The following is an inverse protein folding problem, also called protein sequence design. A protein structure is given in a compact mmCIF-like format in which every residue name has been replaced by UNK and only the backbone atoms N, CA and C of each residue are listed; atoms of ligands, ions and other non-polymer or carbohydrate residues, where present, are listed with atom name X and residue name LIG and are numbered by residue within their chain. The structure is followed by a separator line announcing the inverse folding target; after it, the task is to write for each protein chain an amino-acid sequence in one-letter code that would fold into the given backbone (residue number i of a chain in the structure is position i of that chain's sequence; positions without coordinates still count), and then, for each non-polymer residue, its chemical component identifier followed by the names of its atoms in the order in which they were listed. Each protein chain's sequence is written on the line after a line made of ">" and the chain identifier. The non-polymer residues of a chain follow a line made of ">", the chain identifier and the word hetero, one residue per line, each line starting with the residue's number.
data_IF_265859000132
#
_entry.id   IF_265859000132
#
_cell.length_a   1.000
_cell.length_b   1.000
_cell.length_c   1.000
_cell.angle_alpha   90.00
_cell.angle_beta   90.00
_cell.angle_gamma   90.00
#
_symmetry.space_group_name_H-M   'P 1'
#
loop_
_entity.id
_entity.type
_entity.pdbx_description
1 polymer ?
#
# COMPACT_ATOMS: atom_id res chain seq x y z
N UNK A 1 -27.76 -4.97 17.40
CA UNK A 1 -26.78 -4.03 18.29
C UNK A 1 -26.78 -4.29 19.49
N UNK A 2 -25.38 -4.30 20.05
CA UNK A 2 -25.21 -5.03 21.27
C UNK A 2 -24.24 -4.20 21.73
N UNK A 3 -23.39 -3.08 21.45
CA UNK A 3 -23.23 -1.95 22.07
C UNK A 3 -22.63 -0.81 20.92
N UNK A 4 -22.88 0.90 22.03
CA UNK A 4 -22.26 1.59 20.64
C UNK A 4 -22.32 2.62 21.59
N UNK A 5 -20.67 3.31 21.36
CA UNK A 5 -20.31 4.48 22.10
C UNK A 5 -19.45 5.47 21.43
N UNK A 6 -19.89 6.50 22.10
CA UNK A 6 -18.89 7.87 21.39
C UNK A 6 -17.50 7.75 21.96
N UNK A 7 -16.29 8.02 21.39
CA UNK A 7 -14.92 8.44 21.90
C UNK A 7 -13.84 9.07 21.13
N UNK A 8 -13.61 9.87 22.25
CA UNK A 8 -12.26 10.95 22.03
C UNK A 8 -11.43 10.45 22.99
N UNK A 9 -9.94 9.91 22.04
CA UNK A 9 -8.66 9.71 23.10
C UNK A 9 -9.26 8.70 24.12
N UNK A 10 -9.11 9.05 25.31
CA UNK A 10 -9.26 7.75 26.42
C UNK A 10 -10.83 8.03 26.76
N UNK A 11 -11.89 8.92 26.79
CA UNK A 11 -12.75 9.36 26.85
C UNK A 11 -13.86 8.45 26.37
N UNK A 12 -14.31 7.82 27.04
CA UNK A 12 -15.99 7.13 26.56
C UNK A 12 -17.00 7.12 26.63
N UNK A 13 -18.08 7.72 26.07
CA UNK A 13 -19.79 7.56 26.49
C UNK A 13 -20.33 6.83 25.38
N UNK A 14 -20.26 5.74 26.55
CA UNK A 14 -21.91 4.54 26.33
C UNK A 14 -23.21 4.78 25.67
N UNK A 15 -23.60 4.87 24.96
CA UNK A 15 -25.03 5.40 23.87
C UNK A 15 -25.58 4.17 24.27
N UNK A 16 -24.89 2.73 23.88
CA UNK A 16 -26.18 1.65 24.16
C UNK A 16 -25.46 0.42 24.45
N UNK A 17 -25.80 -0.62 25.74
CA UNK A 17 -25.39 -1.91 25.94
C UNK A 17 -25.29 -2.34 27.37
N UNK A 18 -24.05 -3.32 27.73
CA UNK A 18 -24.68 -3.80 29.34
C UNK A 18 -23.97 -2.78 30.07
N UNK A 19 -23.04 -1.83 29.62
CA UNK A 19 -22.12 -0.89 30.30
C UNK A 19 -23.15 0.38 30.39
N UNK A 20 -24.31 0.56 30.09
CA UNK A 20 -25.46 2.16 30.49
C UNK A 20 -24.95 1.93 31.96
N UNK A 21 -25.04 3.64 32.11
CA UNK A 21 -24.88 3.94 33.36
C UNK A 21 -26.10 4.70 33.47
N UNK A 22 -27.33 5.17 34.58
CA UNK A 22 -28.14 6.32 34.45
C UNK A 22 -27.73 7.32 34.18
N UNK A 23 -28.41 8.53 34.02
CA UNK A 23 -29.56 8.40 33.05
C UNK A 23 -30.35 7.63 31.99
N UNK A 24 -28.98 7.64 31.23
CA UNK A 24 -29.39 6.93 29.78
C UNK A 24 -30.05 5.27 30.21
N UNK A 25 -31.18 5.17 29.54
CA UNK A 25 -31.62 3.81 29.74
C UNK A 25 -31.87 3.72 28.24
N UNK A 26 -31.95 4.04 26.82
CA UNK A 26 -31.37 2.79 26.18
C UNK A 26 -31.76 3.96 24.42
N UNK A 27 -30.91 3.85 23.59
CA UNK A 27 -30.53 4.40 22.41
C UNK A 27 -31.57 3.42 20.91
N UNK A 28 -31.95 3.98 19.96
CA UNK A 28 -32.88 3.76 18.66
C UNK A 28 -31.95 4.59 17.86
N UNK A 29 -31.35 3.11 17.39
CA UNK A 29 -30.20 3.85 16.00
C UNK A 29 -31.16 3.77 15.00
N UNK A 30 -31.45 4.56 13.99
CA UNK A 30 -31.87 4.73 12.62
C UNK A 30 -31.10 4.54 11.37
N UNK A 31 -32.01 4.15 10.48
CA UNK A 31 -31.20 3.99 8.91
C UNK A 31 -30.25 5.19 8.62
N UNK A 32 -28.72 4.89 8.80
CA UNK A 32 -27.82 5.94 8.26
C UNK A 32 -27.64 6.69 6.95
N UNK A 33 -28.29 7.85 6.58
CA UNK A 33 -28.68 8.54 5.46
C UNK A 33 -26.86 8.76 4.87
N UNK A 34 -27.01 8.71 3.52
CA UNK A 34 -25.57 9.27 2.81
C UNK A 34 -25.83 10.72 2.41
N UNK A 35 -24.83 11.38 2.91
CA UNK A 35 -24.75 13.02 2.69
C UNK A 35 -24.49 13.28 1.24
N UNK A 36 -24.06 14.29 0.42
CA UNK A 36 -23.79 14.47 -0.62
C UNK A 36 -22.17 15.06 -0.83
N UNK A 37 -21.98 15.35 0.72
CA UNK A 37 -20.06 15.18 1.00
C UNK A 37 -19.62 13.91 0.80
N UNK A 38 -19.85 12.69 0.38
CA UNK A 38 -19.32 11.45 0.78
C UNK A 38 -19.20 10.88 2.27
N UNK A 39 -19.98 11.73 3.46
CA UNK A 39 -20.25 11.32 4.69
C UNK A 39 -21.58 10.42 4.55
N UNK A 40 -22.01 10.20 5.65
CA UNK A 40 -23.21 9.86 6.49
C UNK A 40 -23.54 10.57 7.86
N UNK A 41 -25.02 10.70 7.99
CA UNK A 41 -25.53 11.05 8.80
C UNK A 41 -26.23 10.24 9.30
N UNK A 42 -25.55 9.61 10.71
CA UNK A 42 -25.90 8.98 11.67
C UNK A 42 -26.94 9.32 12.69
N UNK A 43 -27.54 8.79 13.11
CA UNK A 43 -29.06 9.39 13.62
C UNK A 43 -29.81 8.29 14.65
N UNK A 44 -29.33 8.62 16.04
CA UNK A 44 -29.34 7.84 17.03
C UNK A 44 -30.80 8.74 18.07
N UNK A 45 -31.56 7.95 18.42
CA UNK A 45 -32.86 8.34 19.48
C UNK A 45 -32.11 7.77 20.82
N UNK A 46 -31.90 8.93 22.02
CA UNK A 46 -31.49 8.40 23.29
C UNK A 46 -32.73 8.49 24.42
N UNK A 47 -32.92 8.21 25.27
CA UNK A 47 -33.76 8.10 26.19
C UNK A 47 -33.08 8.22 27.46
N UNK A 48 -33.46 9.12 28.07
CA UNK A 48 -33.11 9.86 29.15
C UNK A 48 -33.70 9.27 30.48
N UNK A 49 -33.80 8.83 31.92
CA UNK A 49 -34.95 8.24 32.88
C UNK A 49 -34.25 8.90 34.09
N UNK A 50 -34.47 9.48 34.62
CA UNK A 50 -34.23 10.29 35.91
C UNK A 50 -34.84 11.14 36.25
N UNK A 51 -33.95 11.80 37.37
CA UNK A 51 -34.62 13.00 38.17
C UNK A 51 -33.73 14.47 36.67
N UNK A 52 -33.94 15.46 36.98
CA UNK A 52 -33.28 16.77 36.24
C UNK A 52 -32.05 16.73 36.54
N UNK A 53 -31.54 16.31 38.08
CA UNK A 53 -30.59 16.47 38.66
C UNK A 53 -29.22 15.22 38.16
N UNK A 54 -29.69 14.07 37.63
CA UNK A 54 -29.15 13.04 37.37
C UNK A 54 -29.33 13.37 35.43
N UNK A 55 -30.04 13.87 34.84
CA UNK A 55 -30.18 14.41 33.23
C UNK A 55 -29.21 15.18 32.50
N UNK A 56 -28.70 16.12 33.73
CA UNK A 56 -28.19 17.25 33.40
C UNK A 56 -26.87 17.32 33.11
N UNK A 57 -26.10 16.09 34.24
CA UNK A 57 -24.82 15.79 34.06
C UNK A 57 -24.27 14.74 32.31
N UNK A 58 -25.51 14.28 31.98
CA UNK A 58 -25.41 13.20 30.73
C UNK A 58 -25.33 14.36 29.78
N UNK A 59 -26.46 15.21 29.70
CA UNK A 59 -26.38 16.74 28.57
C UNK A 59 -25.19 17.09 28.81
N UNK A 60 -24.68 17.51 29.80
CA UNK A 60 -23.40 18.67 29.61
C UNK A 60 -21.94 17.74 29.18
N UNK A 61 -22.10 16.37 29.23
CA UNK A 61 -21.15 15.02 29.16
C UNK A 61 -21.02 15.37 27.43
N UNK A 62 -22.17 15.19 26.62
CA UNK A 62 -22.47 14.95 25.21
C UNK A 62 -22.39 16.53 24.49
N UNK A 63 -22.51 17.42 25.45
CA UNK A 63 -22.16 18.74 24.76
C UNK A 63 -20.86 18.89 24.73
N UNK A 64 -20.51 18.34 26.03
CA UNK A 64 -18.28 18.89 26.02
C UNK A 64 -17.83 17.37 24.70
N UNK A 65 -18.54 16.64 24.64
CA UNK A 65 -18.25 15.96 23.55
C UNK A 65 -18.24 16.56 22.31
N UNK A 66 -19.12 17.38 22.11
CA UNK A 66 -19.84 17.81 20.58
C UNK A 66 -18.68 19.19 20.65
N UNK A 67 -18.40 19.23 21.42
CA UNK A 67 -17.64 21.32 21.37
C UNK A 67 -16.41 20.46 21.19
N UNK A 68 -15.81 19.79 21.73
CA UNK A 68 -14.62 18.76 21.33
C UNK A 68 -14.59 18.46 19.85
N UNK A 69 -15.50 17.60 19.08
CA UNK A 69 -15.68 17.71 17.94
C UNK A 69 -15.60 18.95 16.85
N UNK A 70 -16.12 19.93 17.71
CA UNK A 70 -16.16 21.10 17.05
C UNK A 70 -14.67 21.90 16.81
N UNK A 71 -13.89 21.93 17.77
CA UNK A 71 -12.60 21.86 18.28
C UNK A 71 -11.75 21.48 17.60
N UNK A 72 -12.18 20.38 16.36
CA UNK A 72 -11.33 19.40 15.86
C UNK A 72 -10.79 17.97 16.32
N UNK A 73 -10.64 17.96 17.55
CA UNK A 73 -10.52 16.81 18.02
C UNK A 73 -10.81 15.35 17.64
N UNK A 74 -9.67 14.32 17.22
CA UNK A 74 -10.35 13.26 16.64
C UNK A 74 -11.63 12.13 17.70
N UNK A 75 -12.80 12.05 16.98
CA UNK A 75 -14.10 11.00 17.33
C UNK A 75 -13.93 10.35 15.86
N UNK A 76 -14.51 8.94 17.52
CA UNK A 76 -15.04 7.67 16.53
C UNK A 76 -16.22 6.99 17.32
N UNK A 77 -17.12 6.90 16.63
CA UNK A 77 -18.36 6.19 16.92
C UNK A 77 -18.18 4.46 17.00
N UNK A 78 -18.01 3.90 18.00
CA UNK A 78 -17.65 2.84 18.19
C UNK A 78 -18.89 1.45 17.95
N UNK A 79 -19.10 0.80 17.16
CA UNK A 79 -20.27 -0.07 17.24
C UNK A 79 -19.76 -1.85 17.23
N UNK A 80 -20.64 -2.63 18.19
CA UNK A 80 -20.55 -3.80 18.73
C UNK A 80 -21.73 -4.19 18.28
N UNK A 81 -22.08 -4.79 17.00
CA UNK A 81 -22.93 -5.47 16.04
C UNK A 81 -23.55 -6.60 17.35
N UNK A 82 -23.19 -7.76 17.53
CA UNK A 82 -23.30 -8.87 18.55
C UNK A 82 -22.27 -9.20 19.41
N UNK A 83 -22.36 -9.56 20.41
CA UNK A 83 -21.16 -10.16 21.54
C UNK A 83 -20.31 -10.56 21.62
N UNK A 84 -20.06 -11.52 20.31
CA UNK A 84 -18.95 -12.35 19.75
C UNK A 84 -17.66 -11.88 19.14
N UNK A 85 -18.97 -10.31 17.90
CA UNK A 85 -17.67 -9.22 17.00
C UNK A 85 -16.93 -8.68 17.58
N UNK A 86 -15.83 -8.15 17.45
CA UNK A 86 -15.46 -6.88 17.48
C UNK A 86 -15.85 -5.76 17.51
N UNK A 87 -15.26 -4.76 18.07
CA UNK A 87 -16.43 -3.15 17.77
C UNK A 87 -15.55 -2.98 16.76
N UNK A 88 -16.26 -2.46 15.56
CA UNK A 88 -15.96 -1.74 14.37
C UNK A 88 -15.85 0.04 15.08
N UNK A 89 -14.96 0.72 14.34
CA UNK A 89 -14.82 2.29 14.17
C UNK A 89 -15.17 3.14 13.05
N UNK A 90 -15.85 3.66 13.46
CA UNK A 90 -16.13 4.79 12.26
C UNK A 90 -15.85 6.06 12.51
N UNK A 91 -15.01 7.32 12.12
CA UNK A 91 -14.90 8.58 12.32
C UNK A 91 -15.88 9.30 11.95
N UNK A 92 -15.62 10.73 13.42
CA UNK A 92 -16.87 11.40 13.57
C UNK A 92 -16.55 12.92 13.38
N UNK A 93 -16.57 14.15 12.14
CA UNK A 93 -16.40 15.12 11.49
C UNK A 93 -17.48 15.94 12.55
N UNK A 94 -18.74 15.47 12.80
CA UNK A 94 -19.72 16.87 13.31
C UNK A 94 -20.93 16.01 14.33
N UNK A 95 -21.44 16.69 14.93
CA UNK A 95 -22.05 16.15 15.23
C UNK A 95 -22.85 17.37 16.35
N UNK A 96 -24.84 17.01 16.58
CA UNK A 96 -25.79 17.61 16.83
C UNK A 96 -26.38 17.29 17.57
N UNK A 97 -27.56 17.71 18.59
CA UNK A 97 -28.56 16.98 19.38
C UNK A 97 -29.50 18.30 19.26
N UNK A 98 -30.72 17.28 19.55
CA UNK A 98 -31.85 17.99 19.38
C UNK A 98 -33.00 17.31 20.72
N UNK A 99 -34.12 18.06 21.02
CA UNK A 99 -35.35 17.75 21.99
C UNK A 99 -36.12 16.96 20.67
N UNK A 100 -36.65 15.63 21.67
CA UNK A 100 -37.53 15.37 20.68
C UNK A 100 -39.15 15.68 21.51
N UNK A 101 -39.87 16.10 19.94
CA UNK A 101 -40.76 17.24 20.76
C UNK A 101 -42.02 15.88 21.03
N UNK A 102 -42.54 16.22 22.23
CA UNK A 102 -43.55 15.58 23.20
C UNK A 102 -42.73 14.36 23.81
N UNK A 103 -41.46 14.06 23.96
CA UNK A 103 -41.40 12.97 24.38
C UNK A 103 -40.66 13.20 25.93
N UNK A 104 -41.08 14.74 26.40
CA UNK A 104 -41.18 15.25 27.74
C UNK A 104 -42.25 14.21 28.45
N UNK A 105 -42.30 13.24 29.00
CA UNK A 105 -42.77 11.94 30.00
C UNK A 105 -42.66 11.78 31.38
N UNK A 106 -43.42 11.77 32.08
CA UNK A 106 -43.20 11.51 33.67
C UNK A 106 -42.24 10.67 33.99
N UNK A 107 -41.63 9.79 32.59
CA UNK A 107 -40.71 8.67 32.89
C UNK A 107 -39.87 8.79 32.06
N UNK A 108 -39.25 10.02 31.31
CA UNK A 108 -38.05 10.18 30.37
C UNK A 108 -38.40 11.58 29.85
N UNK A 109 -37.15 12.00 28.96
CA UNK A 109 -36.94 12.78 28.03
C UNK A 109 -35.94 12.14 26.60
N UNK A 110 -36.90 12.27 25.85
CA UNK A 110 -35.98 12.40 24.60
C UNK A 110 -35.27 13.28 24.24
N UNK A 111 -33.53 12.75 23.25
CA UNK A 111 -32.61 13.53 22.49
C UNK A 111 -32.28 12.86 21.59
N UNK A 112 -32.61 13.97 20.54
CA UNK A 112 -32.14 12.63 19.08
C UNK A 112 -30.64 13.56 18.72
N UNK A 113 -29.62 12.76 18.50
CA UNK A 113 -28.25 12.66 18.39
C UNK A 113 -27.97 12.67 16.84
N UNK A 114 -27.61 13.30 16.52
CA UNK A 114 -27.03 13.20 14.86
C UNK A 114 -25.92 13.58 14.81
N UNK A 115 -25.17 12.77 14.45
CA UNK A 115 -23.23 12.57 13.67
C UNK A 115 -23.27 12.73 12.25
N UNK A 116 -22.49 13.26 11.69
CA UNK A 116 -21.69 13.33 10.52
C UNK A 116 -20.14 12.12 10.81
N UNK A 117 -20.52 10.64 9.93
CA UNK A 117 -19.36 10.29 10.24
C UNK A 117 -18.56 9.50 8.76
N UNK A 118 -17.79 8.97 8.80
CA UNK A 118 -17.30 8.60 7.65
C UNK A 118 -18.74 7.35 6.86
N UNK A 119 -18.43 6.66 6.07
CA UNK A 119 -19.35 6.04 5.34
C UNK A 119 -19.18 4.28 5.86
N UNK A 120 -17.71 4.04 6.14
CA UNK A 120 -17.63 2.66 6.36
C UNK A 120 -16.86 2.31 7.97
N UNK A 121 -16.77 1.53 8.41
CA UNK A 121 -16.27 1.34 9.59
C UNK A 121 -15.12 0.38 9.22
N UNK A 122 -14.32 0.10 10.69
CA UNK A 122 -13.62 -0.40 10.72
C UNK A 122 -13.04 -1.26 11.53
N UNK A 123 -12.90 -2.75 11.85
CA UNK A 123 -11.81 -2.98 12.57
C UNK A 123 -10.47 -2.92 13.47
N UNK A 124 -10.36 -2.83 14.32
CA UNK A 124 -8.30 -3.07 14.82
C UNK A 124 -8.06 -3.72 13.75
N UNK A 125 -6.44 -2.77 13.73
CA UNK A 125 -5.37 -3.55 13.13
C UNK A 125 -5.32 -4.44 13.42
N UNK A 126 -4.94 -5.66 12.16
CA UNK A 126 -4.46 -6.99 12.53
C UNK A 126 -2.88 -7.33 11.90
N UNK A 127 -2.37 -8.09 12.41
CA UNK A 127 -1.00 -8.91 11.67
C UNK A 127 -1.52 -9.66 10.49
N UNK A 128 -0.56 -9.54 9.69
CA UNK A 128 -1.30 -10.65 8.52
C UNK A 128 0.08 -11.56 8.55
N UNK A 129 -0.67 -12.79 8.46
CA UNK A 129 0.49 -13.91 8.17
C UNK A 129 1.27 -13.84 6.72
N UNK A 130 2.60 -13.81 6.33
CA UNK A 130 3.58 -13.37 5.13
C UNK A 130 4.33 -14.89 4.98
N UNK A 131 3.67 -14.92 3.46
CA UNK A 131 4.56 -16.19 2.71
C UNK A 131 5.48 -16.31 1.72
N UNK A 132 6.63 -16.84 1.74
CA UNK A 132 7.93 -16.42 0.78
C UNK A 132 8.76 -17.71 1.09
N UNK A 133 9.94 -18.05 0.34
CA UNK A 133 10.67 -18.93 0.29
C UNK A 133 11.31 -18.89 1.83
N UNK A 134 11.34 -18.12 2.77
CA UNK A 134 12.07 -18.04 4.11
C UNK A 134 11.24 -18.97 5.18
N UNK A 135 9.73 -18.87 5.02
CA UNK A 135 8.61 -19.18 5.70
C UNK A 135 7.56 -19.12 5.13
N UNK A 136 6.82 -19.73 5.43
CA UNK A 136 5.31 -19.62 5.37
C UNK A 136 4.52 -19.23 6.65
N UNK A 137 3.18 -18.49 6.24
CA UNK A 137 2.26 -17.98 7.60
C UNK A 137 3.35 -17.31 8.20
N UNK A 138 4.73 -16.77 8.26
CA UNK A 138 5.05 -16.06 9.27
C UNK A 138 4.42 -14.46 9.55
N UNK A 139 4.63 -13.89 10.98
CA UNK A 139 3.84 -12.98 11.47
C UNK A 139 4.82 -12.33 12.31
N UNK A 140 4.97 -10.98 12.14
CA UNK A 140 6.00 -10.38 13.33
C UNK A 140 7.76 -9.98 12.21
N UNK A 141 7.44 -10.39 10.95
CA UNK A 141 8.28 -10.12 10.35
C UNK A 141 9.24 -11.27 9.65
N UNK A 142 8.65 -11.37 7.70
CA UNK A 142 9.81 -12.16 7.47
C UNK A 142 10.86 -11.88 6.17
N UNK A 143 12.14 -12.16 6.12
CA UNK A 143 12.81 -12.14 6.03
C UNK A 143 12.67 -11.27 4.11
N UNK A 144 13.20 -10.53 3.57
CA UNK A 144 12.68 -10.27 2.02
C UNK A 144 14.19 -9.75 1.55
N UNK A 145 15.01 -9.85 0.01
CA UNK A 145 16.06 -9.72 -0.16
C UNK A 145 15.77 -8.95 -1.18
N UNK A 146 17.12 -8.12 -1.83
CA UNK A 146 16.92 -7.08 -2.91
C UNK A 146 17.26 -8.15 -3.83
N UNK A 147 16.43 -9.22 -4.33
CA UNK A 147 16.82 -10.03 -5.17
C UNK A 147 15.97 -11.38 -5.54
N UNK A 148 15.56 -11.86 -6.89
CA UNK A 148 15.02 -12.88 -6.98
C UNK A 148 15.40 -13.70 -7.76
N UNK A 149 15.94 -14.55 -7.19
CA UNK A 149 16.75 -16.08 -7.74
C UNK A 149 16.63 -16.80 -6.55
N UNK A 150 17.69 -17.70 -7.04
CA UNK A 150 17.87 -18.96 -6.38
C UNK A 150 18.39 -18.55 -5.29
N UNK A 151 19.30 -17.61 -5.15
CA UNK A 151 19.68 -17.25 -3.54
C UNK A 151 18.94 -15.97 -2.59
N UNK A 152 17.76 -15.41 -3.20
CA UNK A 152 16.91 -14.82 -2.90
C UNK A 152 15.53 -14.49 -3.38
N UNK A 153 14.34 -14.14 -2.75
CA UNK A 153 13.54 -13.43 -2.40
C UNK A 153 13.05 -12.13 -2.36
N UNK A 154 12.33 -10.93 -3.27
CA UNK A 154 12.12 -10.43 -3.13
C UNK A 154 10.86 -9.79 -3.10
N UNK A 155 9.89 -11.05 -3.39
CA UNK A 155 8.44 -10.85 -2.94
C UNK A 155 7.61 -11.98 -2.11
N UNK A 156 6.64 -11.36 -1.74
CA UNK A 156 6.20 -12.10 -0.25
C UNK A 156 4.44 -11.98 -1.11
N UNK A 157 3.40 -13.62 -0.60
CA UNK A 157 2.38 -13.60 -0.46
C UNK A 157 1.78 -13.34 0.62
N UNK A 158 0.37 -12.58 0.57
CA UNK A 158 -0.54 -12.63 1.36
C UNK A 158 -1.73 -13.37 0.91
N UNK A 159 -1.97 -14.25 1.90
CA UNK A 159 -3.22 -15.24 1.82
C UNK A 159 -4.59 -14.61 1.35
N UNK A 160 -5.44 -15.01 0.63
CA UNK A 160 -6.97 -14.42 0.56
C UNK A 160 -7.98 -14.10 1.76
N UNK A 161 -7.85 -16.04 2.85
CA UNK A 161 -8.75 -16.17 3.62
C UNK A 161 -7.67 -15.22 4.75
N UNK A 162 -6.67 -14.73 5.00
CA UNK A 162 -6.49 -13.52 5.97
C UNK A 162 -6.81 -12.54 5.63
N UNK A 163 -7.35 -12.33 4.67
CA UNK A 163 -8.00 -10.82 4.56
C UNK A 163 -9.45 -10.81 5.07
N UNK A 164 -9.80 -10.43 5.86
CA UNK A 164 -11.11 -10.07 6.46
C UNK A 164 -11.51 -8.46 5.85
N UNK A 165 -12.84 -8.63 5.69
CA UNK A 165 -13.67 -7.53 5.29
C UNK A 165 -14.82 -7.92 4.38
N UNK A 166 -15.26 -6.80 3.91
CA UNK A 166 -16.02 -6.67 3.14
C UNK A 166 -15.84 -5.35 2.09
N UNK A 167 -14.83 -4.46 2.23
CA UNK A 167 -14.07 -3.55 1.51
C UNK A 167 -12.72 -3.42 1.25
N UNK A 168 -12.51 -3.08 0.24
CA UNK A 168 -10.46 -3.47 0.52
C UNK A 168 -10.23 -2.32 1.59
N UNK A 169 -9.11 -3.00 2.00
CA UNK A 169 -8.39 -2.42 3.28
C UNK A 169 -7.37 -2.12 3.12
N UNK A 170 -7.01 -0.60 3.79
CA UNK A 170 -5.53 -0.60 4.11
C UNK A 170 -4.61 -1.21 4.13
N UNK A 171 -3.41 -1.61 3.93
CA UNK A 171 -2.31 -1.87 4.65
C UNK A 171 -1.73 -1.36 4.59
N UNK A 172 -0.86 -1.80 5.97
CA UNK A 172 0.55 -0.83 6.83
C UNK A 172 1.53 -2.21 6.91
N UNK A 173 2.76 -1.36 6.59
CA UNK A 173 3.91 -1.88 5.99
C UNK A 173 5.11 -1.46 7.35
N UNK A 174 5.62 -2.35 8.11
CA UNK A 174 6.70 -2.39 9.13
C UNK A 174 7.78 -2.85 8.24
N UNK A 175 8.84 -2.09 8.07
CA UNK A 175 10.25 -2.41 7.51
C UNK A 175 11.53 -2.44 8.18
N UNK A 176 12.02 -3.85 8.36
CA UNK A 176 13.09 -3.50 9.98
C UNK A 176 14.44 -3.91 9.12
N UNK A 177 15.90 -2.84 9.08
CA UNK A 177 17.01 -2.92 8.37
C UNK A 177 17.62 -3.66 9.71
N UNK A 178 17.81 -4.68 9.58
CA UNK A 178 18.01 -5.28 10.92
C UNK A 178 19.39 -6.99 10.51
N UNK A 179 19.27 -6.96 9.23
CA UNK A 179 19.75 -8.18 8.81
C UNK A 179 21.46 -8.01 8.38
N UNK A 180 22.08 -6.83 7.90
CA UNK A 180 23.09 -7.01 7.46
C UNK A 180 23.71 -5.55 7.87
N UNK A 181 24.40 -5.19 9.01
CA UNK A 181 25.08 -4.09 9.58
C UNK A 181 25.74 -3.04 8.61
N UNK A 182 25.61 -1.83 9.23
CA UNK A 182 26.12 -0.94 7.93
C UNK A 182 25.27 -0.20 7.11
N UNK A 183 24.73 -1.18 6.19
CA UNK A 183 24.00 -0.87 5.45
C UNK A 183 22.40 0.39 5.87
N UNK A 184 22.79 1.68 5.23
CA UNK A 184 21.72 3.05 5.10
C UNK A 184 20.56 2.91 3.74
N UNK A 185 19.28 2.23 3.99
CA UNK A 185 18.11 2.21 2.74
C UNK A 185 17.90 3.74 2.69
N UNK A 186 17.84 4.03 1.35
CA UNK A 186 17.62 5.38 0.96
C UNK A 186 16.54 5.09 0.24
N UNK A 187 16.21 5.10 -0.85
CA UNK A 187 15.05 5.04 -1.83
C UNK A 187 14.45 3.51 -1.10
N UNK A 188 13.20 3.08 -1.22
CA UNK A 188 12.27 2.02 -1.35
C UNK A 188 11.28 1.83 -1.96
N UNK A 189 11.01 0.95 -2.84
CA UNK A 189 9.94 1.01 -3.84
C UNK A 189 9.27 -0.54 -3.39
N UNK A 190 7.79 -0.19 -3.35
CA UNK A 190 6.53 -1.11 -3.24
C UNK A 190 5.98 -1.36 -4.16
N UNK A 191 5.36 -2.30 -4.68
CA UNK A 191 4.75 -2.94 -5.80
C UNK A 191 3.32 -3.97 -4.71
N UNK A 192 2.05 -3.78 -5.39
CA UNK A 192 1.08 -5.16 -5.43
C UNK A 192 0.71 -5.98 -6.64
N UNK A 193 0.97 -6.79 -6.23
CA UNK A 193 -0.51 -7.33 -7.49
C UNK A 193 -1.47 -8.42 -6.67
N UNK A 194 -2.40 -8.27 -7.39
CA UNK A 194 -3.71 -9.24 -7.36
C UNK A 194 -3.23 -10.62 -7.41
N UNK A 195 -3.13 -11.81 -6.72
CA UNK A 195 -2.10 -12.71 -6.84
C UNK A 195 -3.04 -13.74 -8.68
N UNK A 196 -2.43 -13.88 -9.71
CA UNK A 196 -2.84 -14.36 -10.42
C UNK A 196 -1.88 -15.65 -11.10
N UNK A 197 -0.58 -14.82 -11.59
CA UNK A 197 0.45 -15.45 -11.63
C UNK A 197 1.78 -14.50 -11.34
N UNK A 198 3.34 -15.25 -10.79
CA UNK A 198 4.38 -14.56 -10.29
C UNK A 198 4.86 -13.26 -11.65
N UNK A 199 5.03 -12.33 -11.43
CA UNK A 199 5.95 -11.19 -12.64
C UNK A 199 6.98 -12.02 -13.05
N UNK A 200 7.19 -11.70 -13.90
CA UNK A 200 8.79 -12.65 -14.23
C UNK A 200 9.66 -10.72 -14.42
N UNK A 201 10.76 -11.73 -13.60
CA UNK A 201 11.68 -10.61 -13.78
C UNK A 201 12.82 -11.02 -14.92
N UNK A 202 12.83 -9.75 -15.78
CA UNK A 202 13.59 -9.78 -16.99
C UNK A 202 14.95 -9.58 -16.57
N UNK A 203 15.70 -10.67 -16.45
CA UNK A 203 17.29 -10.63 -16.17
C UNK A 203 17.92 -10.36 -17.36
N UNK A 204 18.74 -9.51 -17.35
CA UNK A 204 19.84 -8.71 -17.77
C UNK A 204 20.67 -9.82 -19.29
N UNK A 205 21.37 -10.83 -18.81
CA UNK A 205 21.93 -12.16 -18.97
C UNK A 205 21.16 -12.53 -19.67
N UNK A 206 19.76 -12.38 -19.73
CA UNK A 206 18.71 -13.35 -20.48
C UNK A 206 18.42 -12.81 -22.02
N UNK A 207 18.97 -11.74 -21.66
CA UNK A 207 17.94 -10.29 -22.62
C UNK A 207 18.77 -11.02 -24.16
N UNK A 208 17.98 -10.37 -25.17
CA UNK A 208 18.69 -10.31 -27.00
C UNK A 208 18.93 -9.05 -27.52
N UNK A 209 19.59 -8.94 -28.15
CA UNK A 209 19.99 -7.71 -28.93
C UNK A 209 20.53 -7.60 -30.10
N UNK A 210 20.79 -6.85 -31.27
CA UNK A 210 20.78 -6.71 -32.62
C UNK A 210 22.33 -5.79 -32.36
N UNK A 211 22.83 -5.13 -31.07
CA UNK A 211 23.68 -4.42 -31.05
C UNK A 211 24.90 -5.75 -30.72
N UNK A 212 26.54 -5.13 -30.51
CA UNK A 212 27.35 -5.22 -29.39
C UNK A 212 26.36 -5.99 -28.34
N UNK A 213 26.93 -7.43 -27.90
CA UNK A 213 26.18 -8.01 -26.75
C UNK A 213 27.05 -8.49 -26.17
N UNK A 214 27.24 -8.99 -24.87
CA UNK A 214 27.58 -10.27 -24.17
C UNK A 214 27.00 -10.59 -22.73
N UNK A 215 26.91 -11.19 -22.39
CA UNK A 215 27.20 -11.74 -20.78
C UNK A 215 27.96 -11.64 -20.05
N UNK A 216 28.45 -11.03 -19.03
CA UNK A 216 29.69 -10.98 -18.14
C UNK A 216 29.33 -11.44 -16.34
N UNK A 217 29.62 -12.20 -16.13
CA UNK A 217 29.89 -13.23 -14.77
C UNK A 217 30.03 -11.67 -13.48
N UNK A 218 29.25 -12.28 -12.62
CA UNK A 218 29.27 -11.19 -11.57
C UNK A 218 28.14 -11.76 -10.35
N UNK A 219 28.50 -11.74 -8.76
CA UNK A 219 28.14 -12.56 -7.64
C UNK A 219 27.30 -11.32 -7.55
N UNK A 220 27.72 -9.82 -7.45
CA UNK A 220 26.90 -8.88 -7.08
C UNK A 220 25.42 -8.75 -7.83
N UNK A 221 25.51 -9.40 -8.90
CA UNK A 221 24.24 -9.27 -9.54
C UNK A 221 23.15 -10.33 -9.30
N UNK A 222 22.11 -10.62 -9.48
CA UNK A 222 20.76 -11.42 -9.74
C UNK A 222 21.43 -12.57 -11.02
N UNK A 223 21.13 -13.86 -10.44
CA UNK A 223 21.88 -14.98 -11.15
C UNK A 223 23.24 -14.91 -11.41
N UNK A 224 23.84 -13.94 -11.16
CA UNK A 224 25.14 -13.43 -11.08
C UNK A 224 25.97 -13.51 -12.24
N UNK A 225 25.31 -12.95 -13.17
CA UNK A 225 25.63 -12.56 -14.07
C UNK A 225 24.77 -10.77 -14.55
N UNK A 226 25.29 -10.14 -15.56
CA UNK A 226 25.06 -9.36 -16.07
C UNK A 226 24.66 -9.12 -17.76
N UNK A 227 24.21 -8.52 -18.32
CA UNK A 227 24.12 -8.12 -19.63
C UNK A 227 24.63 -6.76 -20.01
N UNK A 228 25.64 -6.72 -20.79
CA UNK A 228 26.40 -5.58 -21.16
C UNK A 228 25.89 -5.87 -22.69
N UNK A 229 25.23 -4.51 -23.53
CA UNK A 229 25.12 -4.13 -24.68
C UNK A 229 26.30 -2.65 -24.64
N UNK A 230 26.36 -2.63 -26.11
CA UNK A 230 27.42 -1.43 -26.63
C UNK A 230 27.26 -1.19 -27.78
N UNK A 231 27.19 0.45 -28.13
CA UNK A 231 26.42 1.32 -28.89
C UNK A 231 26.84 2.33 -29.12
N UNK A 232 27.43 3.12 -30.84
CA UNK A 232 27.98 4.12 -30.40
C UNK A 232 27.22 5.18 -31.55
N UNK A 233 25.71 5.43 -31.76
CA UNK A 233 24.63 5.91 -32.26
C UNK A 233 24.26 6.97 -31.46
N UNK A 234 24.19 8.03 -31.82
CA UNK A 234 23.13 8.87 -30.84
C UNK A 234 21.73 8.81 -31.20
N UNK A 235 21.67 8.34 -32.12
CA UNK A 235 20.04 7.89 -32.43
C UNK A 235 19.24 6.46 -31.70
N UNK A 236 18.05 6.69 -31.68
CA UNK A 236 17.38 5.85 -30.85
C UNK A 236 17.42 4.40 -31.25
N UNK A 237 17.94 3.59 -30.31
CA UNK A 237 18.13 2.20 -30.71
C UNK A 237 17.85 0.93 -29.66
N UNK A 238 16.84 -0.21 -30.52
CA UNK A 238 16.57 -1.06 -29.42
C UNK A 238 18.17 -1.73 -28.62
N UNK A 239 18.11 -1.05 -27.65
CA UNK A 239 18.88 -1.64 -26.94
C UNK A 239 19.09 -3.62 -26.32
N UNK A 240 17.70 -3.82 -25.62
CA UNK A 240 17.74 -5.07 -25.21
C UNK A 240 16.11 -5.37 -25.18
N UNK A 241 16.59 -6.88 -25.78
CA UNK A 241 14.42 -7.27 -25.75
C UNK A 241 14.64 -8.36 -24.91
N UNK A 242 13.23 -9.00 -24.45
CA UNK A 242 12.88 -9.94 -24.04
C UNK A 242 11.69 -10.43 -24.74
N UNK A 243 11.73 -11.80 -24.80
CA UNK A 243 10.52 -12.86 -25.65
C UNK A 243 9.34 -13.23 -24.03
N UNK A 244 8.13 -12.72 -23.86
CA UNK A 244 7.54 -13.23 -22.58
C UNK A 244 6.40 -14.19 -22.98
N UNK A 245 6.37 -15.22 -23.33
CA UNK A 245 5.42 -16.34 -23.39
C UNK A 245 4.26 -15.65 -23.13
N UNK A 246 2.83 -16.58 -24.09
CA UNK A 246 1.80 -16.16 -23.72
C UNK A 246 0.78 -16.68 -22.45
N UNK A 247 1.41 -17.59 -22.08
CA UNK A 247 1.32 -18.05 -20.74
C UNK A 247 1.14 -17.30 -19.77
N UNK A 248 2.62 -16.51 -19.79
CA UNK A 248 2.90 -15.42 -18.65
C UNK A 248 1.78 -14.12 -19.12
N UNK A 249 1.60 -13.43 -20.34
CA UNK A 249 0.93 -12.44 -20.89
C UNK A 249 -0.75 -12.93 -20.27
N UNK A 250 -0.96 -14.06 -20.24
CA UNK A 250 -2.13 -14.17 -20.12
C UNK A 250 -2.89 -14.32 -18.64
N UNK A 251 -2.08 -14.67 -17.78
CA UNK A 251 -1.85 -14.01 -16.59
C UNK A 251 -2.00 -12.91 -15.94
N UNK A 252 -1.29 -12.11 -16.92
CA UNK A 252 -1.10 -10.99 -16.81
C UNK A 252 -2.43 -9.92 -17.04
N UNK A 253 -3.23 -10.27 -17.43
CA UNK A 253 -4.70 -9.66 -18.17
C UNK A 253 -4.74 -8.34 -17.98
N UNK A 254 -3.95 -7.71 -19.64
CA UNK A 254 -3.16 -6.20 -19.34
C UNK A 254 -3.36 -5.20 -18.12
N UNK A 255 -2.44 -5.67 -17.51
CA UNK A 255 -2.28 -4.83 -16.47
C UNK A 255 -0.80 -3.89 -16.66
N UNK A 256 -0.95 -2.58 -15.94
CA UNK A 256 0.35 -1.75 -16.17
C UNK A 256 1.19 -2.34 -15.15
N UNK A 257 2.54 -2.17 -15.40
CA UNK A 257 3.42 -2.56 -14.77
C UNK A 257 4.62 -1.21 -14.47
N UNK A 258 5.17 -1.71 -13.57
CA UNK A 258 6.37 -0.26 -13.39
C UNK A 258 7.45 -0.85 -14.05
N UNK A 259 8.05 -0.73 -14.71
CA UNK A 259 9.77 -1.63 -14.45
C UNK A 259 10.74 -0.69 -13.44
N UNK A 260 11.70 -1.47 -12.28
CA UNK A 260 12.81 -0.82 -11.54
C UNK A 260 13.63 -1.64 -12.27
N UNK A 261 14.49 -0.74 -12.98
CA UNK A 261 15.72 -1.52 -13.70
C UNK A 261 17.16 -1.13 -12.29
N UNK A 262 18.01 -2.62 -12.15
CA UNK A 262 19.16 -2.32 -11.82
C UNK A 262 19.80 -2.31 -12.46
N UNK A 263 20.90 -1.89 -12.53
CA UNK A 263 22.43 -2.01 -13.46
C UNK A 263 23.20 -2.50 -12.58
N UNK A 264 23.98 -2.75 -13.03
CA UNK A 264 25.46 -3.62 -12.37
C UNK A 264 26.52 -2.55 -12.73
N UNK A 265 26.38 -2.00 -13.29
CA UNK A 265 27.30 -0.38 -13.55
C UNK A 265 26.57 1.08 -13.42
N UNK A 266 26.88 2.10 -12.75
CA UNK A 266 26.39 3.27 -12.82
C UNK A 266 25.89 3.76 -14.65
N UNK A 267 24.97 3.81 -15.24
CA UNK A 267 24.74 4.03 -16.56
C UNK A 267 25.21 5.93 -16.93
N UNK A 268 25.38 5.96 -17.86
CA UNK A 268 26.26 6.97 -18.25
C UNK A 268 25.09 8.32 -17.96
N UNK A 269 25.68 8.80 -17.74
CA UNK A 269 24.93 10.20 -17.72
C UNK A 269 24.84 11.04 -19.01
N UNK A 270 23.12 11.33 -18.73
CA UNK A 270 22.69 11.66 -20.40
C UNK A 270 21.84 10.24 -21.41
N UNK A 271 21.98 9.56 -20.48
CA UNK A 271 21.30 8.13 -21.05
C UNK A 271 19.22 8.55 -21.11
N UNK A 272 18.66 8.58 -22.06
CA UNK A 272 17.29 8.16 -22.16
C UNK A 272 16.88 7.05 -22.55
N UNK A 273 15.91 6.23 -21.18
CA UNK A 273 15.46 4.81 -21.68
C UNK A 273 13.70 5.36 -21.56
N UNK A 274 13.28 4.21 -23.21
CA UNK A 274 11.43 4.00 -23.05
C UNK A 274 11.36 2.18 -23.42
N UNK A 275 9.88 2.02 -23.06
CA UNK A 275 9.54 0.42 -23.63
C UNK A 275 9.19 0.44 -25.01
N UNK A 276 9.01 -0.43 -25.72
CA UNK A 276 8.53 -0.80 -26.77
C UNK A 276 7.26 -2.20 -26.31
N UNK A 277 6.38 -2.40 -26.87
CA UNK A 277 5.55 -3.42 -26.52
C UNK A 277 5.03 -4.00 -27.75
N UNK A 278 5.46 -5.04 -28.24
CA UNK A 278 4.92 -6.12 -29.53
C UNK A 278 4.51 -6.92 -29.42
N UNK A 279 2.86 -7.07 -30.09
CA UNK A 279 2.51 -8.30 -30.45
C UNK A 279 1.77 -8.61 -31.99
N UNK A 280 3.16 -9.14 -32.64
CA UNK A 280 2.34 -8.87 -34.23
C UNK A 280 2.66 -7.86 -34.66
N UNK A 281 2.89 -6.33 -34.12
CA UNK A 281 3.22 -5.08 -34.00
C UNK A 281 3.11 -4.18 -33.03
N UNK A 282 3.60 -3.12 -32.87
CA UNK A 282 3.89 -1.54 -31.87
C UNK A 282 2.47 -2.03 -31.06
N UNK A 283 2.21 -2.27 -30.55
CA UNK A 283 1.39 -2.38 -29.46
C UNK A 283 0.96 -1.24 -28.23
N UNK A 284 2.36 -0.87 -27.54
CA UNK A 284 2.18 0.51 -26.71
C UNK A 284 3.96 0.28 -26.71
N UNK A 285 4.05 2.20 -26.60
CA UNK A 285 5.56 2.87 -26.44
C UNK A 285 5.03 3.84 -25.41
N UNK A 286 6.12 3.52 -24.86
CA UNK A 286 6.09 4.69 -23.17
C UNK A 286 7.09 5.91 -23.76
N UNK A 287 6.47 7.21 -23.11
CA UNK A 287 7.40 8.17 -23.11
C UNK A 287 9.03 7.71 -22.72
N UNK A 288 9.87 8.27 -23.32
CA UNK A 288 11.76 9.05 -22.85
C UNK A 288 11.54 9.27 -21.62
N UNK A 289 12.69 9.00 -21.11
CA UNK A 289 12.83 9.21 -19.61
C UNK A 289 14.22 9.03 -19.49
N UNK A 290 14.64 10.34 -19.12
CA UNK A 290 16.48 11.30 -18.45
C UNK A 290 16.17 9.52 -17.49
N UNK A 291 17.42 8.95 -17.37
CA UNK A 291 17.83 8.08 -16.09
C UNK A 291 18.50 9.38 -15.38
N UNK A 292 18.64 8.97 -13.95
CA UNK A 292 18.91 10.03 -12.64
C UNK A 292 20.25 9.13 -12.62
N UNK A 293 21.25 10.56 -12.63
CA UNK A 293 22.53 10.38 -12.64
C UNK A 293 22.79 9.73 -11.25
N UNK A 294 23.83 9.19 -11.26
CA UNK A 294 24.83 8.34 -9.82
C UNK A 294 23.86 7.12 -9.08
N UNK A 295 22.65 7.00 -9.72
CA UNK A 295 22.24 5.40 -9.55
C UNK A 295 22.34 4.15 -10.48
N UNK A 296 22.20 3.04 -9.13
CA UNK A 296 22.22 1.83 -10.12
C UNK A 296 20.56 1.37 -10.19
N UNK A 297 19.93 1.55 -9.20
CA UNK A 297 18.46 1.47 -9.46
C UNK A 297 18.17 2.53 -9.86
N UNK A 298 17.01 2.21 -11.04
CA UNK A 298 16.42 3.05 -11.77
C UNK A 298 14.65 2.65 -11.97
N UNK A 299 14.05 3.81 -11.62
CA UNK A 299 12.34 3.70 -12.10
C UNK A 299 12.37 4.03 -13.12
N UNK A 300 11.87 3.66 -14.29
CA UNK A 300 11.82 3.18 -15.75
C UNK A 300 9.97 3.85 -15.51
N UNK A 301 9.90 4.39 -17.01
CA UNK A 301 8.78 4.66 -17.81
C UNK A 301 7.47 3.30 -17.50
N UNK A 302 6.23 3.60 -17.48
CA UNK A 302 5.14 2.50 -17.07
C UNK A 302 5.04 1.41 -18.30
N UNK A 303 5.17 0.31 -18.64
CA UNK A 303 4.71 -1.02 -19.52
C UNK A 303 3.35 -0.96 -19.43
N UNK A 304 1.91 -0.57 -20.23
CA UNK A 304 0.97 -1.08 -20.55
C UNK A 304 0.56 -2.33 -21.38
N UNK A 305 0.52 -3.55 -20.82
CA UNK A 305 0.42 -4.60 -21.21
C UNK A 305 -0.94 -4.98 -22.33
N UNK A 306 -1.10 -5.62 -23.14
CA UNK A 306 -2.68 -5.80 -24.22
C UNK A 306 -3.59 -6.70 -22.97
N UNK A 307 -4.72 -6.18 -23.06
CA UNK A 307 -5.48 -6.77 -22.67
C UNK A 307 -6.32 -8.29 -23.11
N UNK A 308 -6.27 -9.37 -21.92
CA UNK A 308 -6.79 -10.75 -22.81
C UNK A 308 -8.36 -10.22 -22.68
N UNK A 309 -9.10 -10.73 -23.74
CA UNK A 309 -10.17 -10.73 -24.09
C UNK A 309 -11.29 -11.69 -23.85
N UNK A 310 -12.24 -12.08 -22.57
CA UNK A 310 -12.59 -13.44 -23.04
C UNK A 310 -13.21 -13.78 -23.99
N UNK A 311 -13.23 -15.30 -24.27
CA UNK A 311 -13.47 -16.15 -25.63
C UNK A 311 -13.34 -15.88 -27.03
N UNK A 312 -11.97 -15.07 -26.62
CA UNK A 312 -10.52 -15.09 -27.81
C UNK A 312 -9.54 -16.44 -27.76
N UNK A 313 -8.60 -16.68 -28.62
CA UNK A 313 -7.93 -17.43 -28.15
C UNK A 313 -6.49 -17.09 -26.97
N UNK A 314 -5.84 -17.96 -26.97
CA UNK A 314 -4.38 -17.14 -25.92
C UNK A 314 -4.01 -16.75 -26.98
N UNK A 315 -3.48 -15.40 -26.13
CA UNK A 315 -2.41 -14.08 -26.92
C UNK A 315 -1.42 -15.00 -27.23
N UNK A 316 -0.65 -14.11 -28.50
CA UNK A 316 0.51 -14.38 -28.46
C UNK A 316 1.56 -13.90 -27.85
N UNK A 317 2.96 -14.68 -27.92
CA UNK A 317 3.62 -14.08 -27.30
C UNK A 317 3.96 -12.65 -27.16
N UNK A 318 4.74 -11.76 -26.43
CA UNK A 318 4.78 -10.57 -26.09
C UNK A 318 6.51 -10.19 -26.56
N UNK A 319 6.88 -9.08 -27.64
CA UNK A 319 8.32 -8.60 -26.84
C UNK A 319 8.16 -7.55 -26.56
N UNK A 320 9.22 -7.54 -25.18
CA UNK A 320 9.39 -6.23 -24.68
C UNK A 320 10.56 -5.63 -24.90
N UNK A 321 10.77 -4.12 -25.27
CA UNK A 321 11.71 -3.77 -25.70
C UNK A 321 12.28 -2.74 -24.88
N UNK A 322 13.75 -2.44 -24.60
CA UNK A 322 14.23 -1.52 -24.16
C UNK A 322 15.16 -0.42 -24.93
N UNK A 323 14.35 0.58 -25.04
CA UNK A 323 15.08 1.42 -26.47
C UNK A 323 15.41 2.65 -25.40
N UNK A 324 16.95 3.14 -26.12
CA UNK A 324 17.71 3.95 -25.90
C UNK A 324 18.21 4.68 -26.33
N UNK A 325 18.74 6.37 -26.22
CA UNK A 325 18.90 6.94 -27.21
C UNK A 325 20.00 8.45 -25.89
N UNK A 326 21.22 8.93 -26.74
CA UNK A 326 22.26 9.08 -25.75
C UNK A 326 22.32 10.67 -26.35
N UNK A 327 22.85 11.70 -25.90
CA UNK A 327 22.59 13.00 -26.48
C UNK A 327 23.97 13.33 -27.36
N UNK A 328 24.86 12.47 -27.42
CA UNK A 328 25.71 12.55 -28.40
C UNK A 328 26.10 11.04 -28.77
N UNK A 329 26.99 11.02 -30.19
CA UNK A 329 27.59 9.66 -30.62
C UNK A 329 28.89 9.61 -29.81
N UNK A 330 29.41 8.34 -30.36
CA UNK A 330 30.49 7.79 -28.85
C UNK A 330 29.82 6.20 -28.13
N UNK A 331 31.07 5.99 -27.54
CA UNK A 331 31.18 4.93 -27.08
C UNK A 331 30.07 4.73 -25.31
N UNK A 332 29.02 4.19 -26.28
CA UNK A 332 27.86 3.85 -24.78
C UNK A 332 27.95 2.57 -24.76
N UNK A 333 27.68 2.40 -22.98
CA UNK A 333 27.28 0.94 -22.70
C UNK A 333 26.23 1.30 -21.58
N UNK A 334 25.64 -0.16 -21.60
CA UNK A 334 24.47 -0.10 -20.75
C UNK A 334 24.54 -1.78 -19.40
N UNK A 335 24.80 -1.88 -18.67
CA UNK A 335 25.48 -2.86 -17.71
C UNK A 335 23.84 -3.41 -17.01
N UNK A 336 23.13 -4.10 -17.79
CA UNK A 336 22.03 -4.49 -17.25
C UNK A 336 21.59 -5.49 -16.08
N UNK A 337 21.71 -5.49 -14.83
CA UNK A 337 21.54 -6.49 -14.26
C UNK A 337 20.20 -7.51 -14.29
N UNK A 338 19.14 -6.59 -14.11
CA UNK A 338 17.77 -7.57 -13.83
C UNK A 338 17.27 -5.59 -14.19
N UNK A 339 15.33 -6.41 -15.11
CA UNK A 339 14.40 -5.19 -14.89
C UNK A 339 13.51 -6.06 -13.93
N UNK A 340 12.96 -5.75 -12.51
CA UNK A 340 11.70 -5.70 -11.75
C UNK A 340 10.68 -5.16 -12.15
N UNK A 341 9.86 -6.00 -12.85
CA UNK A 341 7.91 -5.63 -13.03
C UNK A 341 7.23 -5.74 -12.11
N UNK A 342 7.30 -4.42 -11.77
CA UNK A 342 6.39 -4.16 -10.12
C UNK A 342 4.72 -4.28 -10.35
N UNK A 343 3.71 -4.67 -10.07
CA UNK A 343 2.59 -4.96 -10.15
C UNK A 343 2.15 -3.28 -9.71
N UNK A 344 1.06 -2.82 -10.07
CA UNK A 344 0.27 -1.44 -10.11
C UNK A 344 -1.00 -1.54 -9.27
N UNK A 345 -1.37 -2.62 -8.95
CA UNK A 345 -2.75 -2.77 -8.22
C UNK A 345 -2.60 -1.93 -6.76
N UNK A 346 -1.32 -2.03 -6.15
CA UNK A 346 -1.35 -1.02 -5.20
C UNK A 346 0.28 -0.14 -5.13
N UNK A 347 0.92 0.99 -5.36
CA UNK A 347 2.18 1.39 -5.62
C UNK A 347 2.19 1.85 -4.41
N UNK A 348 3.55 1.95 -3.87
CA UNK A 348 4.31 3.46 -2.77
C UNK A 348 5.89 3.32 -3.31
N UNK A 349 6.36 4.85 -3.55
CA UNK A 349 7.84 4.47 -3.18
C UNK A 349 8.17 5.75 -2.39
N UNK A 350 8.72 5.68 -1.87
CA UNK A 350 8.85 6.13 -0.66
C UNK A 350 10.90 6.62 -0.34
N UNK A 351 11.15 8.32 -0.74
CA UNK A 351 12.12 8.69 -0.94
C UNK A 351 12.76 9.74 0.59
N UNK A 352 14.02 9.45 0.83
CA UNK A 352 14.38 10.11 1.75
C UNK A 352 14.32 11.50 1.91
N UNK A 353 13.89 12.36 2.30
CA UNK A 353 14.07 13.41 2.75
C UNK A 353 16.13 14.00 3.08
N UNK A 354 16.50 15.32 3.35
CA UNK A 354 17.59 15.67 3.37
C UNK A 354 17.85 15.49 4.57
N UNK A 355 18.91 14.13 4.84
CA UNK A 355 19.46 13.60 5.70
C UNK A 355 19.09 12.48 6.53
N UNK A 356 17.95 11.72 5.82
CA UNK A 356 16.97 10.67 5.78
C UNK A 356 17.65 9.44 5.17
N UNK A 357 17.77 8.69 6.15
CA UNK A 357 17.99 7.34 5.62
C UNK A 357 17.48 6.13 6.81
N UNK A 358 17.29 4.94 6.42
CA UNK A 358 16.66 4.13 7.55
C UNK A 358 17.96 2.89 7.84
N UNK A 359 18.76 3.53 9.18
CA UNK A 359 20.11 2.80 9.19
C UNK A 359 19.59 1.39 9.65
N UNK A 360 20.87 0.46 10.15
CA UNK A 360 20.63 -0.29 10.29
C UNK A 360 19.89 -0.30 11.95
N UNK A 361 19.22 -1.43 12.86
CA UNK A 361 18.43 -1.54 13.91
C UNK A 361 16.95 -0.68 13.89
N UNK A 362 17.00 0.25 13.02
CA UNK A 362 15.53 1.15 12.82
C UNK A 362 14.49 0.92 11.81
N UNK A 363 13.45 0.54 12.35
CA UNK A 363 11.95 0.46 11.63
C UNK A 363 11.60 1.36 10.79
N UNK A 364 10.56 1.21 9.49
CA UNK A 364 10.62 2.63 8.56
C UNK A 364 8.61 1.72 9.03
N UNK A 365 7.60 2.68 9.48
CA UNK A 365 5.95 2.40 8.93
C UNK A 365 6.13 3.25 8.32
N UNK A 366 4.96 2.25 7.06
CA UNK A 366 4.43 2.65 6.37
C UNK A 366 3.02 2.84 6.57
N UNK A 367 2.36 3.99 6.95
CA UNK A 367 0.66 3.79 7.09
C UNK A 367 -0.06 4.63 5.77
N UNK A 368 -0.65 4.53 4.97
CA UNK A 368 -0.90 5.42 3.71
C UNK A 368 -2.13 5.85 4.60
N UNK A 369 -2.91 5.38 5.49
CA UNK A 369 -3.90 6.08 6.43
C UNK A 369 -3.85 7.21 6.94
N UNK A 370 -2.52 7.59 7.32
CA UNK A 370 -2.03 8.56 7.93
C UNK A 370 -1.21 9.43 7.09
N UNK A 371 -1.03 9.33 5.68
CA UNK A 371 -0.31 10.15 4.93
C UNK A 371 1.05 10.16 4.92
N UNK A 372 1.77 9.56 5.87
CA UNK A 372 3.42 9.87 5.85
C UNK A 372 3.75 8.48 6.31
N UNK A 373 4.73 8.11 5.76
CA UNK A 373 5.71 6.67 6.26
C UNK A 373 6.73 7.51 7.64
N UNK A 374 7.47 6.51 8.40
CA UNK A 374 7.90 6.98 9.93
C UNK A 374 8.23 6.48 10.17
N UNK A 375 10.03 6.81 10.49
CA UNK A 375 11.00 5.65 10.94
C UNK A 375 10.37 5.81 12.83
N UNK A 376 10.49 4.71 12.86
CA UNK A 376 10.60 4.52 14.25
C UNK A 376 11.78 3.45 15.03
N UNK A 377 12.03 4.21 16.29
CA UNK A 377 13.47 3.33 16.89
C UNK A 377 12.93 3.57 18.61
N UNK A 378 14.01 2.99 19.26
CA UNK A 378 13.97 2.86 20.54
C UNK A 378 14.29 4.24 21.11
N UNK A 379 13.42 5.17 21.48
CA UNK A 379 13.04 6.75 21.81
C UNK A 379 13.05 7.39 21.13
N UNK A 380 12.13 7.28 19.97
CA UNK A 380 11.28 8.15 19.09
C UNK A 380 10.83 7.48 17.97
N UNK A 381 10.26 8.87 17.41
CA UNK A 381 9.92 8.83 15.92
C UNK A 381 9.69 9.89 14.89
N UNK A 382 10.19 9.68 13.64
CA UNK A 382 10.59 10.92 12.73
C UNK A 382 10.02 10.96 11.40
N UNK A 383 9.45 11.30 10.63
CA UNK A 383 8.93 11.37 9.39
C UNK A 383 9.94 12.57 8.84
N UNK A 384 10.60 11.16 7.90
CA UNK A 384 12.30 11.86 6.74
C UNK A 384 12.39 10.83 5.49
N UNK A 385 10.77 10.54 5.27
CA UNK A 385 10.78 9.95 4.16
C UNK A 385 9.40 10.88 3.29
N UNK A 386 9.67 11.41 2.19
CA UNK A 386 8.21 11.49 1.00
C UNK A 386 8.09 10.34 0.76
N UNK A 387 6.64 9.97 1.05
CA UNK A 387 5.86 9.12 -0.26
C UNK A 387 5.21 9.37 -1.51
N UNK A 388 5.70 8.85 -2.39
CA UNK A 388 4.30 8.70 -3.57
C UNK A 388 4.01 7.45 -3.88
N UNK A 389 2.22 7.57 -4.38
CA UNK A 389 1.76 6.22 -4.94
C UNK A 389 0.13 6.64 -4.03
N UNK A 390 -0.59 4.85 -4.40
CA UNK A 390 -1.93 5.68 -3.89
C UNK A 390 -2.23 4.56 -2.64
N UNK A 391 -1.17 3.92 -2.24
CA UNK A 391 -0.97 3.17 -1.08
C UNK A 391 -1.56 1.84 -1.62
N UNK A 392 -1.15 0.68 -0.75
CA UNK A 392 -1.40 -0.34 -0.87
C UNK A 392 -3.10 -0.61 -0.23
N UNK A 393 -3.94 -1.30 -0.78
CA UNK A 393 -4.74 -1.82 -0.56
C UNK A 393 -5.45 -3.03 -0.66
N UNK A 394 -5.59 -4.12 0.21
CA UNK A 394 -6.06 -5.49 0.32
C UNK A 394 -7.28 -5.36 -0.29
N UNK A 395 -7.96 -6.42 -1.39
CA UNK A 395 -9.36 -6.54 -1.15
C UNK A 395 -9.52 -7.90 -0.36
N UNK A 396 -11.03 -7.96 0.08
CA UNK A 396 -11.39 -9.30 0.84
C UNK A 396 -10.85 -10.14 -0.26
N UNK A 397 -10.89 -11.37 0.78
CA UNK A 397 -10.62 -12.73 -0.25
C UNK A 397 -10.21 -12.63 -1.28
N UNK A 398 -9.60 -12.04 -1.86
CA UNK A 398 -7.81 -12.02 -2.81
C UNK A 398 -6.78 -12.23 -2.11
N UNK A 399 -6.00 -13.18 -2.77
CA UNK A 399 -4.46 -13.21 -2.32
C UNK A 399 -3.52 -12.26 -2.78
N UNK A 400 -2.66 -11.60 -2.74
CA UNK A 400 -2.16 -10.78 -3.53
C UNK A 400 -0.21 -10.85 -3.07
N UNK A 401 -0.05 -10.92 -4.15
CA UNK A 401 1.68 -10.37 -4.23
C UNK A 401 2.41 -8.92 -3.92
N UNK A 402 3.12 -8.82 -3.06
CA UNK A 402 4.11 -7.51 -2.25
C UNK A 402 5.47 -8.20 -2.97
N UNK A 403 6.09 -7.08 -3.94
CA UNK A 403 7.57 -6.75 -4.12
C UNK A 403 7.72 -6.13 -3.32
N UNK A 404 9.27 -6.20 -2.86
CA UNK A 404 10.33 -5.00 -2.40
C UNK A 404 11.34 -4.80 -3.07
N UNK A 405 11.67 -3.01 -3.56
CA UNK A 405 13.31 -3.29 -3.48
C UNK A 405 13.70 -2.19 -3.24
N UNK A 406 15.37 -1.77 -2.91
CA UNK A 406 15.51 -0.31 -2.58
C UNK A 406 17.04 -0.50 -2.34
N UNK A 407 17.54 0.68 -2.49
CA UNK A 407 19.08 0.91 -2.72
C UNK A 407 19.47 1.77 -1.45
N UNK A 408 21.12 2.13 -1.49
CA UNK A 408 21.69 2.52 -0.38
C UNK A 408 21.85 3.96 -1.33
N UNK A 409 21.62 4.89 -1.80
CA UNK A 409 21.72 5.88 -2.53
C UNK A 409 22.83 5.12 -3.40
N UNK A 410 23.18 5.57 -4.10
CA UNK A 410 23.92 5.46 -5.28
C UNK A 410 23.84 3.47 -5.90
N UNK A 411 23.93 3.16 -4.88
CA UNK A 411 24.06 1.48 -4.96
C UNK A 411 23.11 0.56 -4.80
N UNK A 412 22.77 -0.49 -5.35
CA UNK A 412 22.21 -1.50 -4.69
C UNK A 412 22.43 -2.83 -4.70
N UNK A 413 22.71 -3.07 -3.73
CA UNK A 413 23.19 -4.14 -3.02
C UNK A 413 22.48 -5.31 -3.24
N UNK A 414 22.72 -6.44 -3.98
CA UNK A 414 21.58 -7.86 -4.23
C UNK A 414 22.04 -8.45 -3.29
N UNK A 415 23.02 -8.35 -2.26
CA UNK A 415 22.74 -9.21 -0.65
C UNK A 415 22.12 -8.33 0.49
N UNK A 416 21.18 -7.07 -0.10
CA UNK A 416 20.45 -6.59 0.71
C UNK A 416 19.70 -7.48 1.06
N UNK A 417 19.24 -7.50 2.57
CA UNK A 417 18.25 -8.01 3.61
C UNK A 417 17.49 -6.64 4.14
N UNK A 418 16.49 -7.26 4.25
CA UNK A 418 15.36 -6.65 5.00
C UNK A 418 14.45 -7.59 5.66
N UNK A 419 13.74 -7.26 7.09
CA UNK A 419 12.35 -7.99 8.02
C UNK A 419 10.99 -7.13 7.33
N UNK A 420 10.08 -7.63 6.64
CA UNK A 420 8.83 -6.98 6.69
C UNK A 420 8.04 -7.59 7.45
N UNK A 421 7.17 -6.98 7.98
CA UNK A 421 5.93 -7.11 8.40
C UNK A 421 4.55 -6.33 7.96
N UNK A 422 3.46 -6.85 8.21
CA UNK A 422 2.55 -6.41 7.33
C UNK A 422 1.13 -6.40 8.18
N UNK A 423 0.52 -5.11 8.19
CA UNK A 423 -1.00 -5.41 9.04
C UNK A 423 -2.25 -4.71 8.26
N UNK A 424 -3.43 -5.50 8.63
CA UNK A 424 -4.63 -4.83 7.93
C UNK A 424 -5.38 -4.49 8.96
N UNK A 425 -6.00 -3.43 8.29
CA UNK A 425 -7.55 -2.82 8.87
C UNK A 425 -8.61 -2.85 8.09
N UNK A 426 -9.12 -3.79 8.70
CA UNK A 426 -10.50 -4.52 7.59
C UNK A 426 -11.48 -3.65 7.99
N UNK A 427 -12.36 -3.35 6.55
CA UNK A 427 -13.20 -2.67 6.23
C UNK A 427 -14.52 -3.34 6.17
N UNK A 428 -15.60 -2.80 6.94
CA UNK A 428 -16.98 -3.28 6.87
C UNK A 428 -17.98 -2.52 6.27
N UNK A 429 -19.29 -2.49 5.50
CA UNK A 429 -20.23 -1.75 5.12
C UNK A 429 -21.08 -2.27 6.25
N UNK A 430 -21.71 -1.12 6.94
CA UNK A 430 -22.84 -1.55 7.95
C UNK A 430 -24.04 -0.69 7.92
N UNK A 431 -24.72 -1.33 7.50
CA UNK A 431 -26.38 -1.19 7.54
C UNK A 431 -27.30 -1.98 7.61
N UNK A 432 -28.33 -1.88 8.27
CA UNK A 432 -28.93 -0.65 9.58
C UNK A 432 -28.29 -1.75 11.30
#
# INVERSE_FOLDING_TARGET
>A
MFALSLIIKQDRLELHGSSLTPPLRGCVRHTTERLQNGHCRERLDLVLQGSPGESQPFIACLQSFLERMRLGQPAHLQLQSEPRLEAASSRVYAGDFTWINGSVQPRGIGLRLELERDETWFYPWRALPLSNRYGDRVVGGIRVDNRNDSFGENTVRVSAGDISGDLPAPLRLTLRNDILSEQHIRNLYLGMRREVNTLPLLAGESAQSELTFGVVPSAACNGAAYGLVQWSAAAEQCLLYWVVPSAVVEGLHGAALRPLARFALVPDEDLWLYWRVLQGGLFYQSSPQRIQAGLQLQLLPLICLPAVLPGFGSPADLRLELWGCAAAAGNHSLALDAVFLFGLDGWRSLQPLDGGSLAYGQSLVDDHAQGSAVIVWEGGMQSTYRTAGSGLWLAAQQSCLLQVLYDHGAQCAVEGAIHLAAEVQPRVRVLP
#
